data_IF_433194497856
#
_entry.id   IF_433194497856
#
_cell.length_a   1.000
_cell.length_b   1.000
_cell.length_c   1.000
_cell.angle_alpha   90.00
_cell.angle_beta   90.00
_cell.angle_gamma   90.00
#
_symmetry.space_group_name_H-M   'P 1'
#
loop_
_entity.id
_entity.type
_entity.pdbx_description
1 polymer ?
#
# COMPACT_ATOMS: atom_id res chain seq x y z
N UNK A 1 -10.53 -4.08 22.77
CA UNK A 1 -10.84 -5.39 23.07
C UNK A 1 -11.66 -6.21 21.92
N UNK A 2 -11.44 -7.43 22.13
CA UNK A 2 -11.58 -8.44 21.52
C UNK A 2 -13.56 -8.85 21.39
N UNK A 3 -14.23 -8.72 20.68
CA UNK A 3 -15.42 -9.71 21.22
C UNK A 3 -15.86 -10.44 19.62
N UNK A 4 -17.02 -11.13 19.85
CA UNK A 4 -17.57 -11.82 18.81
C UNK A 4 -19.11 -11.38 18.61
N UNK A 5 -19.24 -10.68 17.44
CA UNK A 5 -20.86 -10.73 17.21
C UNK A 5 -21.42 -11.11 15.73
N UNK A 6 -22.64 -11.55 15.48
CA UNK A 6 -22.71 -11.43 14.49
C UNK A 6 -22.38 -12.78 13.58
N UNK A 7 -21.48 -13.67 14.68
CA UNK A 7 -20.47 -14.97 14.12
C UNK A 7 -18.78 -14.69 13.85
N UNK A 8 -18.49 -13.48 13.84
CA UNK A 8 -17.17 -12.55 13.59
C UNK A 8 -16.23 -12.02 14.51
N UNK A 9 -15.32 -12.23 14.41
CA UNK A 9 -14.57 -11.29 15.43
C UNK A 9 -14.12 -10.10 15.31
N UNK A 10 -14.18 -9.05 16.20
CA UNK A 10 -14.14 -7.57 16.17
C UNK A 10 -13.55 -7.21 17.15
N UNK A 11 -12.15 -6.30 16.96
CA UNK A 11 -11.91 -5.35 17.88
C UNK A 11 -12.65 -4.15 17.82
N UNK A 12 -12.95 -3.65 18.91
CA UNK A 12 -13.53 -2.33 19.34
C UNK A 12 -12.37 -1.18 19.86
N UNK A 13 -12.78 -0.28 19.13
CA UNK A 13 -11.94 1.25 19.25
C UNK A 13 -12.36 1.90 20.04
N UNK A 14 -13.72 2.07 19.77
CA UNK A 14 -14.64 2.87 20.15
C UNK A 14 -16.11 2.43 20.79
N UNK A 15 -16.68 2.46 22.44
CA UNK A 15 -18.11 2.01 22.45
C UNK A 15 -18.94 3.35 22.09
N UNK A 16 -20.47 3.00 22.32
CA UNK A 16 -20.71 3.94 21.90
C UNK A 16 -20.94 5.28 22.61
N UNK A 17 -20.59 5.07 24.15
CA UNK A 17 -20.38 5.99 25.06
C UNK A 17 -19.18 7.32 24.55
N UNK A 18 -18.59 6.18 23.89
CA UNK A 18 -17.25 7.47 23.49
C UNK A 18 -17.02 7.58 21.70
N UNK A 19 -18.07 7.44 20.89
CA UNK A 19 -18.46 7.75 19.69
C UNK A 19 -19.37 8.93 19.76
N UNK A 20 -18.82 10.01 19.22
CA UNK A 20 -20.02 11.05 18.91
C UNK A 20 -21.29 11.11 17.88
N UNK A 21 -21.28 10.03 17.08
CA UNK A 21 -22.12 9.57 16.43
C UNK A 21 -23.17 8.43 17.03
N UNK A 22 -22.93 8.12 18.55
CA UNK A 22 -23.44 6.82 19.13
C UNK A 22 -23.61 5.42 18.93
N UNK A 23 -22.30 5.57 17.86
CA UNK A 23 -22.87 3.93 16.80
C UNK A 23 -20.91 3.54 17.32
N UNK A 24 -20.86 2.53 17.79
CA UNK A 24 -20.05 1.42 18.07
C UNK A 24 -18.49 1.66 16.96
N UNK A 25 -17.77 1.95 17.05
CA UNK A 25 -16.27 1.97 16.04
C UNK A 25 -15.67 0.54 16.23
N UNK A 26 -15.75 -0.29 15.34
CA UNK A 26 -14.89 -1.52 15.71
C UNK A 26 -14.20 -1.83 14.12
N UNK A 27 -13.08 -2.92 13.82
CA UNK A 27 -12.52 -3.37 12.87
C UNK A 27 -12.81 -4.92 13.34
N UNK A 28 -13.53 -5.48 12.21
CA UNK A 28 -13.90 -6.73 12.10
C UNK A 28 -12.89 -7.33 11.05
N UNK A 29 -13.02 -9.23 11.32
CA UNK A 29 -12.41 -10.07 10.40
C UNK A 29 -12.55 -9.48 9.28
N UNK A 30 -13.37 -9.23 8.83
CA UNK A 30 -13.61 -8.87 7.31
C UNK A 30 -12.88 -7.52 6.68
N UNK A 31 -12.99 -6.70 7.83
CA UNK A 31 -12.34 -5.44 6.86
C UNK A 31 -10.85 -5.75 7.03
N UNK A 32 -9.96 -6.99 8.20
CA UNK A 32 -8.53 -7.24 8.30
C UNK A 32 -8.64 -7.90 6.70
N UNK A 33 -9.74 -8.83 6.25
CA UNK A 33 -9.57 -9.48 5.07
C UNK A 33 -9.42 -8.58 3.89
N UNK A 34 -10.20 -7.64 3.87
CA UNK A 34 -10.27 -6.43 2.20
C UNK A 34 -8.84 -5.71 2.59
N UNK A 35 -8.68 -5.32 3.61
CA UNK A 35 -7.10 -4.45 3.80
C UNK A 35 -5.91 -5.61 3.01
N UNK A 36 -5.59 -6.81 3.89
CA UNK A 36 -5.19 -7.78 3.30
C UNK A 36 -4.42 -8.11 1.64
N UNK A 37 -5.92 -8.13 1.29
CA UNK A 37 -6.58 -8.27 -0.30
C UNK A 37 -5.75 -7.06 -1.12
N UNK A 38 -6.14 -5.69 -0.41
CA UNK A 38 -5.79 -4.27 -1.23
C UNK A 38 -4.64 -4.49 -1.09
N UNK A 39 -3.79 -4.73 0.15
CA UNK A 39 -2.39 -4.47 -0.62
C UNK A 39 -1.50 -5.07 -0.56
N UNK A 40 -1.77 -6.96 -0.90
CA UNK A 40 -1.58 -7.95 -1.31
C UNK A 40 -1.39 -7.23 -3.16
N UNK A 41 -2.49 -7.03 -3.76
CA UNK A 41 -2.81 -6.27 -5.11
C UNK A 41 -1.64 -5.59 -5.23
N UNK A 42 -1.61 -4.52 -4.17
CA UNK A 42 -0.59 -3.10 -4.67
C UNK A 42 0.83 -3.72 -4.57
N UNK A 43 1.46 -4.41 -3.46
CA UNK A 43 2.48 -5.37 -3.45
C UNK A 43 2.82 -6.25 -4.39
N UNK A 44 1.86 -7.44 -4.85
CA UNK A 44 2.36 -7.86 -6.01
C UNK A 44 2.74 -7.46 -7.17
N UNK A 45 1.77 -5.96 -7.53
CA UNK A 45 2.25 -5.15 -8.70
C UNK A 45 3.35 -4.57 -8.96
N UNK A 46 3.85 -4.21 -7.58
CA UNK A 46 5.21 -3.61 -7.54
C UNK A 46 6.44 -4.47 -7.67
N UNK A 47 5.84 -5.88 -7.35
CA UNK A 47 7.37 -7.15 -7.54
C UNK A 47 7.13 -7.58 -8.89
N UNK A 48 5.61 -7.38 -9.58
CA UNK A 48 5.57 -8.07 -10.91
C UNK A 48 6.38 -6.54 -11.93
N UNK A 49 5.92 -5.64 -11.39
CA UNK A 49 6.82 -4.08 -12.49
C UNK A 49 7.96 -4.03 -11.95
N UNK A 50 8.77 -4.47 -11.15
CA UNK A 50 9.90 -4.86 -10.88
C UNK A 50 10.74 -5.82 -11.66
N UNK A 51 9.86 -6.88 -11.52
CA UNK A 51 10.73 -8.21 -12.12
C UNK A 51 10.60 -7.82 -13.99
N UNK A 52 9.58 -7.31 -14.23
CA UNK A 52 9.43 -7.00 -15.82
C UNK A 52 10.37 -5.93 -16.01
N UNK A 53 10.83 -5.20 -15.24
CA UNK A 53 11.73 -3.83 -15.66
C UNK A 53 13.39 -4.68 -15.58
N UNK A 54 13.15 -5.58 -14.81
CA UNK A 54 15.01 -6.11 -14.00
C UNK A 54 15.42 -5.32 -13.22
N UNK A 55 14.95 -4.25 -12.35
CA UNK A 55 15.12 -3.75 -10.94
C UNK A 55 14.66 -4.23 -10.08
N UNK A 56 15.37 -4.34 -9.02
CA UNK A 56 15.29 -4.80 -7.46
C UNK A 56 14.20 -3.54 -7.23
N UNK A 57 13.69 -4.20 -6.10
CA UNK A 57 12.94 -3.08 -5.30
C UNK A 57 13.69 -2.23 -4.45
N UNK A 58 14.90 -3.04 -4.08
CA UNK A 58 15.99 -2.50 -3.29
C UNK A 58 16.64 -1.37 -3.76
N UNK A 59 16.77 -1.65 -4.98
CA UNK A 59 17.60 -0.71 -5.64
C UNK A 59 17.01 0.38 -6.04
N UNK A 60 15.76 1.08 -6.43
CA UNK A 60 14.55 1.64 -6.59
C UNK A 60 14.67 2.48 -5.72
N UNK A 61 15.51 4.15 -6.15
CA UNK A 61 15.94 5.30 -6.22
C UNK A 61 14.83 6.31 -5.38
N UNK A 62 13.67 6.33 -5.19
CA UNK A 62 12.67 7.18 -5.35
C UNK A 62 11.15 6.54 -5.24
N UNK A 63 10.59 6.19 -4.22
CA UNK A 63 8.84 5.66 -4.54
C UNK A 63 8.08 6.82 -4.15
N UNK A 64 7.83 7.54 -5.13
CA UNK A 64 6.50 8.39 -4.88
C UNK A 64 4.77 7.82 -5.02
N UNK A 65 4.44 8.70 -4.06
CA UNK A 65 3.16 8.08 -3.21
C UNK A 65 1.69 9.25 -3.44
N UNK A 66 1.08 8.89 -4.22
CA UNK A 66 -0.28 10.12 -4.52
C UNK A 66 -1.14 9.10 -3.79
N UNK A 67 -2.49 10.49 -3.59
CA UNK A 67 -3.55 10.02 -3.32
C UNK A 67 -3.59 10.34 -1.68
N UNK A 68 -4.82 10.24 -1.56
CA UNK A 68 -5.37 10.44 0.21
C UNK A 68 -4.77 9.48 1.00
N UNK A 69 -4.75 8.00 0.58
CA UNK A 69 -3.89 7.23 1.16
C UNK A 69 -2.16 7.69 1.64
N UNK A 70 -1.64 7.86 0.13
CA UNK A 70 -0.58 8.90 -0.09
C UNK A 70 -0.01 9.81 0.86
N UNK A 71 -0.81 10.73 1.22
CA UNK A 71 -0.80 11.70 2.11
C UNK A 71 -0.45 11.66 3.57
N UNK A 72 -1.04 11.24 4.21
CA UNK A 72 -1.41 10.60 5.15
C UNK A 72 -0.75 9.02 5.94
N UNK A 73 -0.34 8.69 5.23
CA UNK A 73 0.08 7.16 5.92
C UNK A 73 1.73 7.39 6.15
N UNK A 74 2.06 6.94 7.25
CA UNK A 74 3.60 6.75 7.45
C UNK A 74 3.38 5.47 7.29
N UNK A 75 5.32 5.56 5.73
CA UNK A 75 5.87 4.41 4.88
C UNK A 75 5.82 3.63 6.10
N UNK A 76 6.90 3.67 7.30
CA UNK A 76 6.46 2.97 8.44
C UNK A 76 5.43 1.91 8.43
N UNK A 77 4.22 2.56 9.00
CA UNK A 77 3.05 1.22 8.91
C UNK A 77 2.50 0.86 7.37
N UNK A 78 2.49 1.41 6.65
CA UNK A 78 2.75 1.13 5.52
C UNK A 78 3.50 -0.22 4.94
N UNK A 79 4.91 0.13 5.43
CA UNK A 79 5.71 -1.49 5.50
C UNK A 79 5.76 -2.59 6.11
N UNK A 80 4.75 -2.31 7.08
CA UNK A 80 4.71 -3.56 8.63
C UNK A 80 3.80 -4.21 7.99
N UNK A 81 2.71 -3.18 7.06
CA UNK A 81 1.22 -4.38 6.68
C UNK A 81 1.49 -4.88 5.55
N UNK A 82 2.87 -4.73 5.05
CA UNK A 82 3.32 -4.95 3.38
C UNK A 82 2.33 -4.61 2.65
N UNK A 83 2.37 -3.06 2.61
CA UNK A 83 1.88 -2.85 1.57
C UNK A 83 2.74 -1.75 0.13
N UNK A 84 3.77 -1.46 0.96
CA UNK A 84 4.60 -1.08 0.15
C UNK A 84 6.28 -1.87 0.43
N UNK A 85 7.10 -2.24 -0.24
CA UNK A 85 8.69 -2.51 0.24
C UNK A 85 9.49 -2.18 1.42
N UNK A 86 9.91 -2.65 1.99
CA UNK A 86 11.10 -2.22 2.85
C UNK A 86 12.23 -2.00 1.98
N UNK A 87 12.03 -0.33 2.64
CA UNK A 87 12.99 0.84 1.92
C UNK A 87 13.89 2.23 2.94
N UNK A 88 14.58 2.34 2.99
CA UNK A 88 15.13 3.31 3.62
C UNK A 88 13.77 4.69 4.08
N UNK A 89 13.98 5.50 4.79
CA UNK A 89 12.59 6.28 4.95
C UNK A 89 12.95 7.69 3.75
N UNK A 90 14.25 7.98 3.78
CA UNK A 90 14.76 8.80 2.70
C UNK A 90 14.04 8.79 1.40
N UNK A 91 13.58 7.37 0.88
CA UNK A 91 13.57 6.76 -0.29
C UNK A 91 11.63 7.06 -0.43
N UNK A 92 11.21 7.71 0.59
CA UNK A 92 9.54 7.51 0.36
C UNK A 92 9.57 8.96 -0.25
N UNK A 93 8.40 9.26 -1.54
CA UNK A 93 8.51 11.20 -1.39
C UNK A 93 6.55 11.05 -1.45
N UNK A 94 6.23 11.56 -0.73
CA UNK A 94 4.73 12.25 -0.45
C UNK A 94 4.14 13.52 -1.19
N UNK A 95 2.98 13.04 -2.18
CA UNK A 95 2.93 14.06 -3.67
C UNK A 95 2.16 14.98 -3.35
N UNK A 96 1.44 13.87 -2.56
CA UNK A 96 -0.05 14.39 -2.24
C UNK A 96 -1.53 14.07 -3.71
N UNK A 97 -2.38 14.84 -3.51
CA UNK A 97 -3.00 14.89 -4.73
C UNK A 97 -2.55 15.30 -6.17
N UNK A 98 -1.41 13.98 -6.48
CA UNK A 98 -0.72 14.43 -7.51
C UNK A 98 -1.64 14.11 -9.00
N UNK A 99 -2.98 13.98 -8.82
CA UNK A 99 -3.61 14.32 -10.48
C UNK A 99 -4.63 15.75 -10.26
N UNK A 100 -5.08 16.04 -9.10
CA UNK A 100 -5.38 17.60 -8.92
C UNK A 100 -4.00 18.57 -9.28
N UNK A 101 -2.91 18.79 -8.68
CA UNK A 101 -1.80 19.05 -8.59
C UNK A 101 -1.20 19.10 -10.50
N UNK A 102 -0.92 18.10 -11.00
CA UNK A 102 -1.02 17.94 -12.31
C UNK A 102 -1.93 18.53 -12.99
N UNK A 103 -3.37 18.60 -13.31
CA UNK A 103 -4.35 19.31 -13.40
C UNK A 103 -4.42 21.20 -13.78
N UNK A 104 -3.76 21.23 -12.60
CA UNK A 104 -3.36 22.34 -12.10
C UNK A 104 -2.49 23.01 -12.93
N UNK A 105 -0.91 22.27 -13.08
CA UNK A 105 0.18 22.74 -13.98
C UNK A 105 -0.15 22.63 -15.26
N UNK A 106 -1.39 21.39 -15.75
CA UNK A 106 -1.44 21.67 -17.43
C UNK A 106 -2.48 22.69 -17.66
N UNK A 107 -3.00 23.20 -16.91
CA UNK A 107 -4.16 24.74 -16.87
C UNK A 107 -3.24 25.73 -17.42
N UNK A 108 -2.37 25.61 -16.30
CA UNK A 108 -1.47 27.06 -16.46
C UNK A 108 -0.10 27.13 -17.64
N UNK A 109 0.13 25.84 -18.25
CA UNK A 109 1.06 25.82 -19.15
C UNK A 109 1.01 24.88 -20.16
N UNK A 110 0.85 25.29 -21.36
CA UNK A 110 1.24 24.87 -22.55
C UNK A 110 2.01 23.95 -23.19
N UNK A 111 3.39 24.28 -22.32
CA UNK A 111 4.45 23.79 -22.00
C UNK A 111 4.33 22.53 -21.27
N UNK A 112 4.08 22.56 -20.30
CA UNK A 112 3.53 21.67 -19.14
C UNK A 112 2.55 20.48 -19.85
N UNK A 113 1.76 21.20 -20.48
CA UNK A 113 0.73 19.94 -21.67
C UNK A 113 1.35 19.45 -22.22
N UNK A 114 2.37 19.78 -23.76
CA UNK A 114 3.32 19.16 -24.41
C UNK A 114 4.05 18.10 -23.38
N UNK A 115 5.04 18.64 -22.37
CA UNK A 115 5.38 17.33 -21.50
C UNK A 115 4.54 16.13 -21.26
N UNK A 116 3.46 16.66 -20.70
CA UNK A 116 2.59 15.16 -20.21
C UNK A 116 1.97 14.57 -21.66
N UNK A 117 1.70 15.24 -22.74
CA UNK A 117 1.34 14.12 -23.58
C UNK A 117 3.05 13.39 -23.92
N UNK A 118 4.02 13.76 -24.41
CA UNK A 118 5.28 13.39 -24.57
C UNK A 118 5.37 11.97 -23.28
N UNK A 119 4.79 12.68 -22.14
CA UNK A 119 5.19 11.33 -20.89
C UNK A 119 4.09 10.43 -21.40
N UNK A 120 2.93 10.63 -21.78
CA UNK A 120 1.64 9.47 -21.51
C UNK A 120 2.04 8.24 -22.92
N UNK A 121 2.78 8.82 -24.05
CA UNK A 121 3.27 8.35 -25.44
C UNK A 121 4.37 6.96 -24.66
N UNK A 122 4.70 7.10 -23.36
CA UNK A 122 6.22 6.07 -23.14
C UNK A 122 5.24 5.37 -22.49
N UNK A 123 4.26 5.11 -21.80
CA UNK A 123 3.08 4.54 -20.80
C UNK A 123 3.17 3.41 -21.60
N UNK A 124 3.58 2.32 -20.90
CA UNK A 124 3.01 0.84 -21.67
C UNK A 124 2.09 0.18 -20.26
N UNK A 125 1.22 -0.41 -20.66
CA UNK A 125 -0.16 -0.46 -20.10
C UNK A 125 0.50 -2.18 -20.05
N UNK A 126 0.60 -3.10 -18.92
CA UNK A 126 0.87 -4.54 -18.27
C UNK A 126 -0.59 -4.80 -17.33
N UNK A 127 -0.92 -6.10 -18.24
CA UNK A 127 -2.33 -6.74 -17.84
C UNK A 127 -1.59 -7.64 -16.92
N UNK A 128 -1.60 -7.57 -15.92
CA UNK A 128 -1.16 -8.59 -14.88
C UNK A 128 -1.91 -9.53 -14.44
N UNK A 129 -2.97 -9.63 -14.67
CA UNK A 129 -3.56 -11.37 -14.71
C UNK A 129 -3.16 -12.49 -16.21
N UNK A 130 -1.81 -11.93 -17.23
CA UNK A 130 -1.42 -12.46 -18.00
C UNK A 130 0.28 -12.64 -17.14
N UNK A 131 0.17 -12.09 -16.51
CA UNK A 131 1.82 -12.71 -15.72
C UNK A 131 1.63 -13.76 -14.84
N UNK A 132 2.54 -14.76 -15.03
CA UNK A 132 3.00 -16.10 -14.76
C UNK A 132 2.38 -16.25 -13.51
N UNK A 133 3.67 -15.62 -13.06
CA UNK A 133 4.06 -15.50 -11.49
C UNK A 133 2.90 -14.73 -10.64
N UNK A 134 1.86 -13.83 -11.34
CA UNK A 134 1.22 -12.38 -10.45
C UNK A 134 0.38 -13.20 -9.17
N UNK A 135 -0.10 -14.21 -9.59
CA UNK A 135 -1.50 -14.95 -9.01
C UNK A 135 -0.58 -15.19 -7.68
N UNK A 136 0.56 -16.46 -7.89
CA UNK A 136 1.16 -16.59 -6.54
C UNK A 136 1.95 -15.74 -5.61
N UNK A 137 2.47 -14.42 -6.70
CA UNK A 137 2.60 -13.43 -5.32
C UNK A 137 1.90 -12.84 -4.68
N UNK A 138 0.94 -12.56 -5.24
CA UNK A 138 -0.85 -11.92 -5.05
C UNK A 138 -0.80 -13.06 -3.56
N UNK A 139 -1.23 -13.83 -3.84
CA UNK A 139 -1.50 -15.21 -2.58
C UNK A 139 -0.29 -14.76 -1.55
N UNK A 140 0.95 -15.03 -1.86
CA UNK A 140 1.95 -15.06 -1.04
C UNK A 140 2.36 -13.28 -0.03
N UNK A 141 1.28 -12.42 -0.73
CA UNK A 141 1.15 -10.86 -0.31
C UNK A 141 0.44 -10.81 0.60
N UNK A 142 -0.75 -11.75 0.42
CA UNK A 142 -1.72 -11.70 1.47
C UNK A 142 -1.47 -11.66 3.27
N UNK A 143 -0.57 -12.78 3.14
CA UNK A 143 0.52 -12.66 4.85
C UNK A 143 0.70 -11.28 5.03
N UNK A 144 0.92 -11.01 6.52
CA UNK A 144 1.27 -9.28 6.93
C UNK A 144 2.60 -9.75 7.53
N UNK A 145 3.72 -8.98 7.33
CA UNK A 145 3.69 -8.47 6.14
C UNK A 145 3.55 -9.29 4.81
N UNK A 146 3.91 -10.25 4.76
CA UNK A 146 4.45 -11.09 3.60
C UNK A 146 5.05 -12.40 3.64
N UNK A 147 4.36 -13.51 3.39
CA UNK A 147 4.61 -14.31 3.39
C UNK A 147 6.53 -15.25 3.18
N UNK A 148 7.64 -14.85 2.37
CA UNK A 148 8.64 -14.37 2.17
C UNK A 148 8.96 -13.03 3.22
N UNK A 149 9.55 -13.94 4.11
CA UNK A 149 10.55 -12.96 5.27
C UNK A 149 11.53 -11.94 5.36
N UNK A 150 12.45 -12.63 4.23
CA UNK A 150 13.46 -12.07 3.58
C UNK A 150 13.48 -10.25 2.66
N UNK A 151 11.91 -10.28 2.80
CA UNK A 151 11.78 -9.17 1.89
C UNK A 151 11.28 -8.06 2.92
N UNK A 152 11.14 -8.28 4.41
CA UNK A 152 11.01 -7.30 4.91
C UNK A 152 11.64 -7.80 6.53
N UNK A 153 12.70 -8.20 6.09
CA UNK A 153 13.57 -8.70 7.50
C UNK A 153 13.37 -7.64 8.44
N UNK A 154 13.69 -6.45 8.24
CA UNK A 154 13.67 -5.48 9.03
C UNK A 154 12.63 -5.37 10.15
N UNK A 155 11.71 -5.34 9.40
CA UNK A 155 10.57 -4.96 9.39
C UNK A 155 9.85 -5.79 10.44
N UNK A 156 9.95 -7.48 10.04
CA UNK A 156 10.30 -8.52 11.05
C UNK A 156 10.75 -8.25 12.38
N UNK A 157 12.03 -7.87 12.47
CA UNK A 157 12.96 -7.42 13.93
C UNK A 157 12.26 -6.44 15.05
N UNK A 158 11.90 -5.70 13.61
CA UNK A 158 11.32 -4.02 14.59
C UNK A 158 9.70 -4.50 15.26
N UNK A 159 8.97 -5.66 14.87
CA UNK A 159 8.02 -5.67 15.52
C UNK A 159 7.59 -6.91 16.08
N UNK A 160 8.68 -7.96 16.31
CA UNK A 160 9.57 -8.98 17.19
C UNK A 160 8.49 -8.42 18.93
N UNK A 161 8.52 -8.05 19.06
CA UNK A 161 8.79 -7.31 20.78
C UNK A 161 6.50 -7.08 20.82
N UNK A 162 6.36 -7.12 19.83
CA UNK A 162 4.58 -6.85 19.73
C UNK A 162 3.78 -8.88 19.98
N UNK A 163 4.64 -9.38 19.25
CA UNK A 163 4.51 -10.75 18.70
C UNK A 163 4.37 -11.64 19.96
N UNK A 164 5.61 -11.38 21.05
CA UNK A 164 5.26 -12.27 22.27
C UNK A 164 3.91 -11.91 23.08
N UNK A 165 2.54 -11.06 23.00
CA UNK A 165 1.49 -10.66 23.63
C UNK A 165 0.42 -11.57 23.03
#
# INVERSE_FOLDING_TARGET
>A
RVVREGGELEFVIADERASSSRVRIAITQSDIRKIQLAKAAIFSTLVTLSKIAGIALKEVERLYIAGAFGTYTDPFYATVIGLLPELPREKYVQIGNGSGAGASLLLLSKRKWDDAIEVSKKVRVIELNLVEFFKDEFINATYIPHRDEELFKATFESIKPFAKT
#
